data_IF_270597970568
#
_entry.id   IF_270597970568
#
_cell.length_a   1.000
_cell.length_b   1.000
_cell.length_c   1.000
_cell.angle_alpha   90.00
_cell.angle_beta   90.00
_cell.angle_gamma   90.00
#
_symmetry.space_group_name_H-M   'P 1'
#
loop_
_entity.id
_entity.type
_entity.pdbx_description
1 polymer ?
#
# COMPACT_ATOMS: atom_id res chain seq x y z
N UNK A 1 2.90 -27.93 -0.33
CA UNK A 1 2.18 -27.10 -0.83
C UNK A 1 1.22 -27.06 0.03
N UNK A 2 1.34 -25.51 0.44
CA UNK A 2 0.87 -24.43 1.44
C UNK A 2 -0.59 -24.55 0.74
N UNK A 3 -1.62 -24.09 1.59
CA UNK A 3 -3.28 -23.93 1.97
C UNK A 3 -3.22 -22.13 0.62
N UNK A 4 -4.28 -21.81 0.13
CA UNK A 4 -4.51 -20.34 -0.66
C UNK A 4 -5.09 -19.58 0.63
N UNK A 5 -5.34 -20.15 1.95
CA UNK A 5 -4.83 -19.61 3.25
C UNK A 5 -4.04 -18.81 3.37
N UNK A 6 -2.89 -19.91 3.86
CA UNK A 6 -1.56 -19.97 4.08
C UNK A 6 -0.99 -18.90 3.24
N UNK A 7 -1.03 -18.42 2.00
CA UNK A 7 -0.41 -17.45 0.73
C UNK A 7 -1.01 -16.46 1.28
N UNK A 8 -2.41 -16.26 1.37
CA UNK A 8 -2.86 -15.17 1.85
C UNK A 8 -2.52 -14.58 3.20
N UNK A 9 -1.88 -14.96 3.96
CA UNK A 9 -1.24 -14.43 5.34
C UNK A 9 0.09 -13.90 4.90
N UNK A 10 0.40 -14.78 3.98
CA UNK A 10 2.35 -14.47 3.44
C UNK A 10 2.20 -12.95 2.84
N UNK A 11 0.63 -12.99 2.02
CA UNK A 11 1.24 -12.09 1.15
C UNK A 11 0.55 -11.30 1.65
N UNK A 12 -0.25 -10.62 3.05
CA UNK A 12 -0.90 -9.92 3.86
C UNK A 12 0.31 -9.17 4.58
N UNK A 13 1.57 -9.79 4.95
CA UNK A 13 2.46 -9.92 5.86
C UNK A 13 3.65 -9.14 4.97
N UNK A 14 4.06 -9.33 3.34
CA UNK A 14 4.90 -8.89 3.02
C UNK A 14 4.27 -7.57 2.86
N UNK A 15 3.13 -7.29 2.19
CA UNK A 15 2.19 -5.68 1.99
C UNK A 15 2.25 -4.99 2.87
N UNK A 16 2.13 -5.65 4.21
CA UNK A 16 2.51 -4.63 5.97
C UNK A 16 4.05 -4.37 6.26
N UNK A 17 4.61 -5.12 5.70
CA UNK A 17 5.97 -4.95 5.66
C UNK A 17 6.59 -3.64 4.78
N UNK A 18 5.85 -3.70 3.39
CA UNK A 18 6.14 -2.61 2.49
C UNK A 18 5.28 -1.35 2.97
N UNK A 19 4.44 -1.76 3.50
CA UNK A 19 3.34 -0.22 3.82
C UNK A 19 4.28 0.46 5.40
N UNK A 20 4.95 -0.65 5.89
CA UNK A 20 5.41 0.28 7.03
C UNK A 20 7.24 1.07 6.54
N UNK A 21 7.36 0.29 5.69
CA UNK A 21 8.61 0.91 4.80
C UNK A 21 8.23 2.16 4.56
N UNK A 22 7.28 2.26 3.89
CA UNK A 22 6.71 3.36 2.99
C UNK A 22 6.51 4.48 3.72
N UNK A 23 5.86 3.91 4.88
CA UNK A 23 5.45 5.01 5.81
C UNK A 23 6.80 5.65 6.19
N UNK A 24 7.99 5.11 7.19
CA UNK A 24 9.38 5.38 7.57
C UNK A 24 9.50 6.96 6.31
N UNK A 25 9.33 6.73 5.20
CA UNK A 25 9.80 7.39 4.57
C UNK A 25 8.90 8.93 3.68
N UNK A 26 8.05 8.12 3.70
CA UNK A 26 6.52 9.26 3.44
C UNK A 26 6.70 10.40 4.70
N UNK A 27 6.47 9.87 5.90
CA UNK A 27 6.28 10.67 6.79
C UNK A 27 7.57 10.63 8.05
N UNK A 28 8.30 11.79 7.44
CA UNK A 28 9.80 12.33 7.97
C UNK A 28 9.84 12.28 9.50
N UNK A 29 10.56 12.20 10.29
CA UNK A 29 10.80 11.79 11.51
C UNK A 29 11.41 13.78 11.99
N UNK A 30 11.06 13.59 12.97
CA UNK A 30 11.99 15.09 13.69
C UNK A 30 13.63 14.61 13.96
N UNK A 31 14.38 16.04 13.33
CA UNK A 31 15.75 15.74 12.63
C UNK A 31 16.36 16.20 14.35
N UNK A 32 16.91 15.48 14.47
CA UNK A 32 17.76 15.75 15.63
C UNK A 32 18.86 16.94 15.63
N UNK A 33 18.79 18.02 16.31
CA UNK A 33 19.70 18.72 16.14
C UNK A 33 20.65 19.02 17.61
N UNK A 34 22.02 18.90 17.17
CA UNK A 34 22.70 18.86 18.96
C UNK A 34 22.29 19.88 19.52
N UNK A 35 21.84 21.55 19.24
CA UNK A 35 21.33 22.29 20.38
C UNK A 35 19.94 21.79 20.92
N UNK A 36 19.29 20.89 20.30
CA UNK A 36 18.12 19.97 21.19
C UNK A 36 18.68 19.42 22.37
N UNK A 37 20.06 19.10 22.47
CA UNK A 37 20.13 18.04 23.65
C UNK A 37 20.46 19.20 24.93
N UNK A 38 20.61 20.03 24.11
CA UNK A 38 20.94 21.16 25.29
C UNK A 38 20.05 21.94 26.10
N UNK A 39 18.81 21.63 25.92
CA UNK A 39 17.63 22.68 26.55
C UNK A 39 16.47 21.88 27.01
N UNK A 40 16.42 21.17 27.80
CA UNK A 40 15.04 20.54 28.89
C UNK A 40 13.79 20.63 28.47
N UNK A 41 13.23 21.93 27.94
CA UNK A 41 11.76 22.08 27.32
C UNK A 41 11.99 21.73 26.05
N UNK A 42 13.08 21.74 25.52
CA UNK A 42 12.96 21.28 23.57
C UNK A 42 12.91 19.51 23.80
N UNK A 43 13.00 18.67 24.85
CA UNK A 43 12.98 17.46 24.81
C UNK A 43 11.39 17.42 25.24
N UNK A 44 10.48 18.21 25.72
CA UNK A 44 8.74 17.43 25.82
C UNK A 44 8.35 18.19 24.80
N UNK A 45 8.79 18.84 23.90
CA UNK A 45 8.39 19.32 22.37
C UNK A 45 8.92 17.41 21.64
N UNK A 46 10.42 17.82 21.69
CA UNK A 46 10.72 16.38 20.76
C UNK A 46 9.95 15.18 20.97
N UNK A 47 9.69 14.87 22.06
CA UNK A 47 9.11 13.52 22.35
C UNK A 47 7.56 13.54 21.61
N UNK A 48 6.88 14.90 22.06
CA UNK A 48 5.29 15.33 21.30
C UNK A 48 5.53 14.83 20.18
N UNK A 49 6.47 15.60 18.95
CA UNK A 49 6.83 15.69 17.82
C UNK A 49 7.12 14.20 17.16
N UNK A 50 7.92 13.32 18.45
CA UNK A 50 7.80 12.02 17.57
C UNK A 50 7.01 11.34 17.90
N UNK A 51 6.04 10.99 18.94
CA UNK A 51 5.26 10.70 19.43
C UNK A 51 4.40 10.52 17.79
N UNK A 52 3.71 11.69 17.53
CA UNK A 52 3.36 12.27 16.39
C UNK A 52 3.36 11.56 15.35
N UNK A 53 4.94 12.02 15.05
CA UNK A 53 5.79 11.20 13.35
C UNK A 53 5.30 9.25 13.77
N UNK A 54 5.36 8.83 14.74
CA UNK A 54 5.07 7.58 14.95
C UNK A 54 3.45 7.21 15.06
N UNK A 55 2.77 7.32 15.42
CA UNK A 55 1.39 7.35 15.49
C UNK A 55 1.05 7.84 13.90
N UNK A 56 1.63 8.95 13.26
CA UNK A 56 1.39 9.13 11.57
C UNK A 56 1.87 8.19 10.55
N UNK A 57 2.69 7.15 11.19
CA UNK A 57 3.62 6.40 10.32
C UNK A 57 2.31 5.06 10.41
N UNK A 58 2.23 4.73 12.06
CA UNK A 58 0.76 3.70 12.49
C UNK A 58 -0.11 3.99 11.47
N UNK A 59 -1.00 5.51 11.44
CA UNK A 59 -1.99 5.26 10.71
C UNK A 59 -1.88 5.46 9.03
N UNK A 60 -0.98 6.11 8.57
CA UNK A 60 -0.58 5.80 7.10
C UNK A 60 -0.40 4.15 7.02
N UNK A 61 0.53 3.56 7.38
CA UNK A 61 0.22 2.25 7.31
C UNK A 61 -0.28 1.29 7.00
N UNK A 62 -2.02 1.66 8.32
CA UNK A 62 -3.16 1.27 8.51
C UNK A 62 -4.06 1.68 7.14
N UNK A 63 -4.08 2.89 6.95
CA UNK A 63 -4.94 3.69 5.55
C UNK A 63 -4.24 2.65 4.59
N UNK A 64 -3.02 2.64 4.23
CA UNK A 64 -2.95 2.48 2.52
C UNK A 64 -2.95 0.93 3.22
N UNK A 65 -3.07 -0.09 4.05
CA UNK A 65 -3.34 -1.52 3.74
C UNK A 65 -4.82 -1.26 3.77
N UNK A 66 -6.03 -0.93 3.67
CA UNK A 66 -7.37 -1.00 3.71
C UNK A 66 -7.76 -1.99 2.75
N UNK A 67 -7.36 -0.85 1.64
CA UNK A 67 -7.51 -1.70 0.22
C UNK A 67 -6.95 -2.94 -0.36
N UNK A 68 -5.68 -2.83 0.23
CA UNK A 68 -5.15 -4.22 -0.09
C UNK A 68 -5.67 -5.46 0.68
N UNK A 69 -6.19 -5.17 1.80
CA UNK A 69 -6.68 -6.22 2.55
C UNK A 69 -8.10 -6.41 1.54
N UNK A 70 -8.82 -5.90 1.84
CA UNK A 70 -9.96 -6.02 0.38
C UNK A 70 -9.70 -6.66 -0.13
N UNK A 71 -8.74 -6.58 -1.03
CA UNK A 71 -8.29 -6.86 -2.66
C UNK A 71 -7.83 -8.47 -2.30
N UNK A 72 -7.10 -8.46 -1.19
CA UNK A 72 -6.90 -9.64 -1.12
C UNK A 72 -7.41 -11.20 -0.58
N UNK A 73 -8.53 -10.43 0.30
CA UNK A 73 -9.96 -11.21 0.63
C UNK A 73 -11.03 -11.72 -0.62
N UNK A 74 -10.97 -10.73 -1.42
CA UNK A 74 -11.93 -11.30 -2.27
C UNK A 74 -11.58 -11.79 -3.16
N UNK A 75 -10.22 -12.19 -3.79
CA UNK A 75 -8.91 -12.91 -4.50
C UNK A 75 -9.01 -14.33 -3.77
N UNK A 76 -8.92 -14.37 -2.36
CA UNK A 76 -9.06 -15.64 -1.56
C UNK A 76 -10.31 -16.24 -1.54
N UNK A 77 -11.45 -15.40 -1.88
CA UNK A 77 -12.46 -15.73 -1.64
C UNK A 77 -13.08 -16.41 -2.69
N UNK A 78 -12.34 -15.73 -4.41
CA UNK A 78 -13.07 -15.97 -5.91
C UNK A 78 -11.73 -17.45 -5.64
N UNK A 79 -10.82 -17.43 -5.67
CA UNK A 79 -9.66 -19.24 -5.91
C UNK A 79 -10.41 -19.84 -4.74
N UNK A 80 -11.28 -19.82 -3.82
CA UNK A 80 -11.46 -20.67 -3.21
C UNK A 80 -12.98 -21.32 -3.55
N UNK A 81 -14.16 -20.87 -4.07
CA UNK A 81 -14.80 -20.99 -4.38
C UNK A 81 -14.57 -21.52 -6.17
N UNK A 82 -14.23 -20.67 -6.54
CA UNK A 82 -13.69 -20.74 -8.23
C UNK A 82 -14.77 -20.28 -8.93
N UNK A 83 -14.96 -18.64 -8.51
CA UNK A 83 -16.11 -17.73 -9.02
C UNK A 83 -14.94 -16.30 -9.24
N UNK A 84 -15.97 -15.75 -10.22
CA UNK A 84 -15.18 -14.15 -10.25
C UNK A 84 -14.76 -13.65 -9.19
N UNK A 85 -13.83 -12.74 -8.29
CA UNK A 85 -13.81 -11.80 -7.57
C UNK A 85 -15.21 -10.55 -8.06
N UNK A 86 -15.74 -10.28 -6.74
CA UNK A 86 -16.71 -8.82 -6.98
C UNK A 86 -15.99 -7.90 -6.57
N UNK A 87 -15.87 -6.65 -7.64
CA UNK A 87 -14.46 -6.22 -8.01
C UNK A 87 -15.77 -4.95 -7.36
N UNK A 88 -16.99 -4.54 -7.51
CA UNK A 88 -17.90 -3.85 -7.57
C UNK A 88 -18.58 -3.80 -5.67
N UNK A 89 -17.92 -4.88 -4.98
CA UNK A 89 -18.52 -4.91 -3.67
C UNK A 89 -17.34 -4.52 -3.26
N UNK A 90 -16.13 -3.95 -3.46
CA UNK A 90 -14.75 -3.07 -2.80
C UNK A 90 -15.03 -1.65 -3.36
N UNK A 91 -15.74 -1.59 -4.28
CA UNK A 91 -15.99 0.17 -4.81
C UNK A 91 -17.11 0.81 -4.01
N UNK A 92 -18.32 -0.25 -3.59
CA UNK A 92 -19.25 0.74 -3.29
C UNK A 92 -19.32 0.66 -2.06
N UNK A 93 -18.00 0.28 -1.06
CA UNK A 93 -17.96 0.03 0.21
C UNK A 93 -16.68 1.48 0.44
N UNK A 94 -16.28 1.92 -0.74
CA UNK A 94 -14.89 3.10 -0.58
C UNK A 94 -15.55 4.53 -0.82
N UNK A 95 -15.20 5.04 0.44
CA UNK A 95 -15.65 6.34 0.24
C UNK A 95 -14.60 7.06 -1.01
N UNK A 96 -14.92 7.03 -2.03
CA UNK A 96 -13.91 7.04 -3.48
C UNK A 96 -15.01 8.80 -3.79
N UNK A 97 -14.73 9.63 -4.36
CA UNK A 97 -15.09 10.80 -4.94
C UNK A 97 -15.28 10.31 -6.51
N UNK A 98 -16.60 10.39 -6.98
CA UNK A 98 -17.13 9.98 -8.18
C UNK A 98 -16.23 10.38 -9.68
N UNK A 99 -15.07 11.36 -9.74
CA UNK A 99 -14.27 12.02 -10.33
C UNK A 99 -13.12 10.82 -10.16
N UNK A 100 -12.59 10.16 -8.96
CA UNK A 100 -11.77 9.32 -9.22
C UNK A 100 -12.19 7.79 -9.25
N UNK A 101 -13.33 7.36 -9.25
CA UNK A 101 -13.44 5.92 -8.96
C UNK A 101 -13.50 5.10 -9.95
N UNK A 102 -13.58 5.22 -10.83
CA UNK A 102 -12.87 4.45 -12.67
C UNK A 102 -11.17 4.46 -12.16
N UNK A 103 -10.50 5.26 -11.70
CA UNK A 103 -9.42 5.05 -11.70
C UNK A 103 -9.04 4.27 -10.28
N UNK A 104 -9.24 4.15 -9.44
CA UNK A 104 -9.92 3.20 -8.35
C UNK A 104 -10.49 1.98 -8.68
N UNK A 105 -11.21 1.97 -9.31
CA UNK A 105 -11.94 0.65 -10.13
C UNK A 105 -10.44 0.05 -10.83
N UNK A 106 -9.98 0.71 -11.68
CA UNK A 106 -8.83 0.35 -12.60
C UNK A 106 -7.51 -0.08 -11.62
N UNK A 107 -7.28 0.43 -10.24
CA UNK A 107 -6.19 -0.26 -9.43
C UNK A 107 -6.44 -1.52 -8.82
N UNK A 108 -7.97 -1.47 -8.21
CA UNK A 108 -8.60 -2.38 -7.69
C UNK A 108 -8.50 -4.20 -8.30
N UNK A 109 -8.62 -3.59 -9.58
CA UNK A 109 -8.61 -4.95 -10.79
C UNK A 109 -7.11 -5.17 -10.12
N UNK A 110 -6.02 -4.08 -10.89
CA UNK A 110 -4.71 -4.70 -10.84
C UNK A 110 -4.32 -5.63 -9.67
N UNK A 111 -4.66 -4.95 -8.65
CA UNK A 111 -4.73 -5.68 -7.36
C UNK A 111 -5.25 -7.10 -6.91
N UNK A 112 -6.45 -7.13 -7.30
CA UNK A 112 -6.90 -8.55 -7.03
C UNK A 112 -6.43 -9.34 -7.73
N UNK A 113 -6.40 -9.24 -9.54
CA UNK A 113 -5.68 -9.91 -10.78
C UNK A 113 -4.24 -10.61 -10.20
N UNK A 114 -3.59 -9.60 -9.38
CA UNK A 114 -2.33 -9.84 -8.54
C UNK A 114 -2.08 -10.83 -7.39
N UNK A 115 -3.30 -10.78 -7.17
CA UNK A 115 -3.55 -11.25 -5.24
C UNK A 115 -3.67 -12.98 -5.89
N UNK A 116 -4.80 -13.09 -7.29
CA UNK A 116 -5.30 -14.01 -7.61
C UNK A 116 -3.69 -14.58 -8.23
N UNK A 117 -3.30 -14.34 -8.90
CA UNK A 117 -1.91 -15.17 -9.64
C UNK A 117 -1.19 -15.96 -8.66
N UNK A 118 -0.73 -15.21 -7.25
CA UNK A 118 0.26 -14.96 -6.54
C UNK A 118 -0.50 -16.37 -5.55
N UNK A 119 -2.04 -16.61 -5.13
CA UNK A 119 -2.93 -17.84 -4.38
C UNK A 119 -2.74 -18.74 -5.12
N UNK A 120 -3.39 -18.81 -6.66
CA UNK A 120 -3.05 -19.81 -7.83
C UNK A 120 -1.48 -20.05 -7.87
N UNK A 121 -0.45 -19.56 -7.75
CA UNK A 121 1.00 -20.22 -7.88
C UNK A 121 1.63 -20.85 -6.87
N UNK A 122 2.87 -21.76 -7.17
CA UNK A 122 3.06 -22.45 -6.53
C UNK A 122 4.84 -21.85 -5.63
N UNK A 123 4.61 -22.13 -4.25
CA UNK A 123 5.92 -21.75 -3.72
C UNK A 123 5.25 -21.87 -2.34
N UNK A 124 6.66 -21.59 -1.23
CA UNK A 124 6.42 -21.63 0.35
C UNK A 124 6.70 -20.12 1.01
N UNK A 125 7.21 -19.35 0.16
CA UNK A 125 7.32 -17.86 0.73
C UNK A 125 7.02 -17.00 -0.10
N UNK A 126 6.94 -15.42 -0.14
CA UNK A 126 6.26 -14.42 -1.10
C UNK A 126 7.32 -14.71 -2.21
N UNK A 127 8.47 -15.10 -1.79
CA UNK A 127 9.48 -14.59 -3.34
C UNK A 127 8.73 -15.72 -4.29
N UNK A 128 8.91 -16.99 -4.26
CA UNK A 128 8.80 -17.77 -4.80
C UNK A 128 7.38 -18.14 -5.12
N UNK A 129 6.31 -17.30 -4.41
CA UNK A 129 5.05 -16.77 -4.99
C UNK A 129 4.76 -16.35 -6.17
N UNK A 130 6.00 -14.75 -6.11
CA UNK A 130 6.32 -14.14 -6.96
C UNK A 130 6.94 -14.44 -8.36
N UNK A 131 7.70 -15.08 -8.32
CA UNK A 131 8.57 -16.31 -9.00
C UNK A 131 7.72 -17.54 -10.28
N UNK A 132 6.74 -17.75 -9.40
CA UNK A 132 6.26 -18.74 -10.19
C UNK A 132 5.09 -17.89 -10.77
N UNK A 133 4.56 -17.03 -10.18
CA UNK A 133 3.28 -16.45 -11.20
C UNK A 133 3.63 -15.58 -11.78
N UNK A 134 4.85 -14.93 -12.17
CA UNK A 134 5.25 -14.24 -13.33
C UNK A 134 6.46 -14.72 -14.01
N UNK A 135 7.13 -15.75 -13.67
CA UNK A 135 7.92 -16.60 -14.48
C UNK A 135 9.28 -16.11 -14.29
N UNK A 136 9.08 -14.50 -15.05
CA UNK A 136 10.76 -13.57 -14.91
C UNK A 136 10.18 -12.57 -13.83
N UNK A 137 11.59 -11.82 -13.34
CA UNK A 137 11.88 -10.18 -12.91
C UNK A 137 11.42 -9.32 -13.69
N UNK A 138 11.45 -9.22 -15.33
CA UNK A 138 10.98 -8.80 -15.98
C UNK A 138 9.63 -8.29 -16.47
N UNK A 139 9.06 -9.54 -16.28
CA UNK A 139 7.13 -9.94 -16.49
C UNK A 139 6.61 -9.04 -15.09
N UNK A 140 7.23 -9.30 -13.76
CA UNK A 140 7.21 -8.73 -12.55
C UNK A 140 7.52 -7.78 -12.09
N UNK A 141 8.28 -6.56 -13.08
CA UNK A 141 8.29 -5.38 -12.87
C UNK A 141 7.97 -4.69 -13.53
N UNK A 142 7.43 -5.29 -15.40
CA UNK A 142 6.22 -4.71 -15.92
C UNK A 142 4.87 -4.79 -15.54
N UNK A 143 4.35 -5.73 -14.57
CA UNK A 143 3.47 -5.66 -13.35
C UNK A 143 3.60 -4.34 -12.64
N UNK A 144 4.50 -4.01 -11.51
CA UNK A 144 4.65 -3.01 -10.68
C UNK A 144 4.80 -1.47 -11.59
N UNK A 145 5.33 -1.32 -12.15
CA UNK A 145 5.25 -0.45 -12.93
C UNK A 145 4.06 0.10 -13.77
N UNK A 146 2.99 -1.12 -14.31
CA UNK A 146 1.80 -0.98 -14.40
C UNK A 146 0.92 -0.44 -13.03
N UNK A 147 1.14 -0.84 -12.22
CA UNK A 147 1.02 -0.38 -10.52
C UNK A 147 1.36 0.82 -10.30
N UNK A 148 2.22 0.85 -10.38
CA UNK A 148 2.33 2.64 -9.90
C UNK A 148 2.24 3.67 -10.74
N UNK A 149 2.12 3.12 -12.15
CA UNK A 149 1.69 4.43 -13.02
C UNK A 149 -0.29 4.67 -12.75
N UNK A 150 -0.84 3.24 -12.33
CA UNK A 150 -1.95 3.83 -12.24
C UNK A 150 -2.12 4.27 -10.25
N UNK A 151 -1.66 3.91 -9.34
CA UNK A 151 -1.89 4.44 -8.28
C UNK A 151 -0.98 6.09 -8.18
N UNK A 152 -0.34 6.34 -9.41
CA UNK A 152 -0.31 8.10 -9.72
C UNK A 152 -1.06 8.27 -9.97
N UNK A 153 -2.43 7.95 -10.88
CA UNK A 153 -2.94 8.80 -11.60
C UNK A 153 -4.30 8.67 -10.85
N UNK A 154 -4.46 7.85 -9.90
CA UNK A 154 -5.68 7.87 -8.11
C UNK A 154 -4.81 8.88 -7.58
N UNK A 155 -3.72 8.98 -7.04
CA UNK A 155 -3.27 10.24 -6.29
C UNK A 155 -3.20 11.39 -6.79
N UNK A 156 -3.38 11.78 -8.49
CA UNK A 156 -3.39 12.91 -8.86
C UNK A 156 -5.07 13.14 -9.40
N UNK A 157 -5.73 12.33 -9.03
CA UNK A 157 -7.40 11.74 -9.24
C UNK A 157 -8.03 12.41 -7.88
N UNK A 158 -7.33 12.10 -6.80
CA UNK A 158 -7.78 12.48 -5.22
C UNK A 158 -7.30 13.64 -4.66
N UNK A 159 -6.41 14.18 -5.34
CA UNK A 159 -5.63 15.38 -4.62
C UNK A 159 -6.23 16.53 -4.20
N UNK A 160 -7.36 16.97 -5.49
CA UNK A 160 -8.57 18.55 -5.33
C UNK A 160 -9.34 18.05 -4.31
N UNK A 161 -9.58 17.09 -3.60
CA UNK A 161 -10.05 16.42 -2.65
C UNK A 161 -9.72 16.09 -1.39
N UNK A 162 -8.10 16.38 -1.06
CA UNK A 162 -7.76 16.71 0.60
C UNK A 162 -7.62 17.89 0.58
N UNK A 163 -7.81 17.71 2.25
CA UNK A 163 -8.63 18.63 2.97
C UNK A 163 -7.46 19.90 3.51
N UNK A 164 -6.01 19.58 3.02
CA UNK A 164 -5.02 20.19 3.48
C UNK A 164 -3.78 20.38 2.94
N UNK A 165 -2.79 21.32 2.60
CA UNK A 165 -1.76 21.29 1.93
C UNK A 165 -1.11 19.85 2.33
N UNK A 166 -0.96 19.82 4.20
CA UNK A 166 -0.09 18.40 4.32
C UNK A 166 -0.16 17.27 3.50
N UNK A 167 -1.78 16.83 3.32
CA UNK A 167 -1.69 15.76 2.90
C UNK A 167 -1.83 15.78 1.30
N UNK A 168 -1.61 17.01 0.52
CA UNK A 168 -0.82 17.29 -0.77
C UNK A 168 0.16 16.86 -0.73
N UNK A 169 1.18 17.57 0.36
CA UNK A 169 2.36 17.40 0.03
C UNK A 169 2.54 15.80 0.09
N UNK A 170 2.11 14.91 1.60
CA UNK A 170 2.55 13.30 1.71
C UNK A 170 2.12 12.52 0.47
N UNK A 171 0.92 13.06 -0.41
CA UNK A 171 0.69 11.99 -1.44
C UNK A 171 1.30 12.48 -2.61
N UNK A 172 2.73 13.79 -2.78
CA UNK A 172 3.40 13.74 -3.55
C UNK A 172 4.71 12.95 -3.23
N UNK A 173 4.87 12.55 -1.91
CA UNK A 173 6.42 11.87 -1.82
C UNK A 173 6.11 10.72 -1.54
N UNK A 174 4.33 10.40 -0.84
CA UNK A 174 4.04 8.64 -1.58
C UNK A 174 4.12 8.29 -3.07
N UNK A 175 3.91 8.90 -3.88
CA UNK A 175 4.67 9.00 -5.12
C UNK A 175 6.03 9.12 -5.61
N UNK A 176 6.41 10.02 -5.45
CA UNK A 176 8.01 9.46 -5.77
C UNK A 176 8.88 8.74 -4.85
N UNK A 177 8.40 8.39 -4.02
CA UNK A 177 8.88 6.99 -3.21
C UNK A 177 8.41 5.68 -3.74
N UNK A 178 7.35 5.75 -3.94
CA UNK A 178 6.88 4.26 -5.12
C UNK A 178 7.87 4.26 -6.56
N UNK A 179 8.14 5.30 -7.18
CA UNK A 179 8.61 5.66 -8.30
C UNK A 179 10.14 5.41 -8.14
N UNK A 180 10.66 5.71 -6.98
CA UNK A 180 12.30 5.57 -6.48
C UNK A 180 12.31 4.07 -6.78
N UNK A 181 11.63 3.04 -5.85
CA UNK A 181 11.53 1.66 -5.94
C UNK A 181 10.87 1.06 -6.78
N UNK A 182 10.80 1.40 -7.90
CA UNK A 182 10.38 0.86 -9.03
C UNK A 182 11.55 0.74 -10.23
#
# INVERSE_FOLDING_TARGET
MISAKEKSLLILENEEAFAHALAIQVIAGPKLSIWMILIPIIFVYFFYEYDKCVSGRKNFAENYMISRKRSVSEALAATETGSLADIGEIISISDIPEAARNTYKQWIVLLVEHYTELLESEGEDFDALVKSAYGSRTNFLLFINQLNNTEKKLNLALRPYLSNESEAEETDRVVSTIEYYS
#
